data_IF_174472886771
#
_entry.id   IF_174472886771
#
_cell.length_a   1.000
_cell.length_b   1.000
_cell.length_c   1.000
_cell.angle_alpha   90.00
_cell.angle_beta   90.00
_cell.angle_gamma   90.00
#
_symmetry.space_group_name_H-M   'P 1'
#
loop_
_entity.id
_entity.type
_entity.pdbx_description
1 polymer ?
#
# COMPACT_ATOMS: atom_id res chain seq x y z
N UNK A 1 14.77 -4.70 -4.12
CA UNK A 1 14.84 -5.72 -5.01
C UNK A 1 15.21 -4.60 -6.24
N UNK A 2 16.01 -3.62 -5.77
CA UNK A 2 16.03 -2.54 -6.94
C UNK A 2 16.52 -2.72 -8.27
N UNK A 3 16.73 -2.25 -8.83
CA UNK A 3 17.47 -2.13 -10.56
C UNK A 3 16.67 -3.47 -11.11
N UNK A 4 16.12 -4.03 -11.06
CA UNK A 4 15.63 -5.16 -12.14
C UNK A 4 14.63 -4.50 -13.21
N UNK A 5 14.69 -5.16 -13.72
CA UNK A 5 13.89 -4.48 -15.36
C UNK A 5 12.00 -5.00 -15.27
N UNK A 6 10.95 -4.61 -14.60
CA UNK A 6 9.85 -5.07 -14.50
C UNK A 6 8.72 -4.45 -15.05
N UNK A 7 7.53 -5.48 -15.39
CA UNK A 7 6.47 -4.80 -16.23
C UNK A 7 5.82 -4.09 -15.52
N UNK A 8 5.98 -2.52 -15.51
CA UNK A 8 5.33 -1.67 -14.87
C UNK A 8 3.70 -1.27 -15.61
N UNK A 9 3.45 -1.98 -16.45
CA UNK A 9 1.66 -1.70 -16.55
C UNK A 9 1.48 -2.97 -18.40
N UNK A 10 0.21 -3.27 -17.67
CA UNK A 10 -0.40 -3.68 -19.65
C UNK A 10 -1.54 -3.00 -20.33
N UNK A 11 -1.17 -2.86 -21.41
CA UNK A 11 -2.05 -2.14 -22.33
C UNK A 11 -2.98 -2.88 -22.44
N UNK A 12 -4.65 -2.38 -21.70
CA UNK A 12 -5.95 -3.44 -22.84
C UNK A 12 -5.81 -3.08 -24.39
N UNK A 13 -6.02 -4.46 -24.19
CA UNK A 13 -6.23 -4.81 -25.80
C UNK A 13 -4.68 -4.83 -26.72
N UNK A 14 -4.29 -4.59 -26.12
CA UNK A 14 -2.34 -4.57 -26.88
C UNK A 14 -2.26 -6.24 -26.93
N UNK A 15 -1.41 -6.78 -27.07
CA UNK A 15 -0.70 -7.59 -27.82
C UNK A 15 -0.39 -8.71 -26.34
N UNK A 16 0.28 -7.72 -25.43
CA UNK A 16 0.51 -8.54 -24.21
C UNK A 16 -0.69 -8.91 -23.61
N UNK A 17 -1.74 -7.97 -23.36
CA UNK A 17 -2.63 -8.25 -23.13
C UNK A 17 -3.75 -9.51 -23.76
N UNK A 18 -3.62 -9.52 -24.61
CA UNK A 18 -4.55 -10.33 -25.51
C UNK A 18 -3.80 -11.98 -25.40
N UNK A 19 -2.64 -11.54 -25.42
CA UNK A 19 -1.96 -13.46 -24.66
C UNK A 19 -2.01 -13.73 -23.40
N UNK A 20 -1.86 -12.47 -22.58
CA UNK A 20 -1.87 -13.20 -21.48
C UNK A 20 -1.51 -13.69 -20.42
N UNK A 21 -0.13 -13.93 -20.44
CA UNK A 21 1.12 -14.98 -19.86
C UNK A 21 1.66 -13.97 -19.46
N UNK A 22 1.94 -12.35 -19.61
CA UNK A 22 2.80 -11.48 -19.01
C UNK A 22 1.75 -10.65 -17.66
N UNK A 23 2.60 -10.72 -16.90
CA UNK A 23 1.49 -9.73 -15.82
C UNK A 23 2.51 -8.37 -15.36
N UNK A 24 2.18 -7.68 -14.94
CA UNK A 24 2.35 -6.50 -14.18
C UNK A 24 3.18 -7.01 -12.83
N UNK A 25 4.40 -6.36 -12.55
CA UNK A 25 5.42 -6.65 -11.25
C UNK A 25 6.58 -8.23 -12.07
N UNK A 26 5.74 -8.86 -13.16
CA UNK A 26 7.00 -9.96 -13.73
C UNK A 26 8.18 -8.90 -14.13
N UNK A 27 9.21 -9.90 -13.96
CA UNK A 27 10.73 -9.12 -14.12
C UNK A 27 11.22 -9.86 -15.62
N UNK A 28 11.73 -8.70 -16.61
CA UNK A 28 12.01 -9.63 -18.01
C UNK A 28 13.50 -9.86 -17.64
N UNK A 29 14.00 -10.90 -18.16
CA UNK A 29 15.13 -11.42 -18.20
C UNK A 29 15.66 -11.56 -19.16
N UNK A 30 15.29 -11.33 -20.14
CA UNK A 30 15.76 -11.85 -21.47
C UNK A 30 14.89 -11.44 -22.44
N UNK A 31 15.45 -11.27 -23.76
CA UNK A 31 14.68 -11.15 -24.89
C UNK A 31 15.08 -11.95 -26.30
N UNK A 32 14.41 -12.57 -26.99
CA UNK A 32 14.97 -13.81 -28.02
C UNK A 32 16.13 -14.08 -27.61
N UNK A 33 16.25 -14.52 -25.92
CA UNK A 33 17.26 -15.12 -25.62
C UNK A 33 18.68 -14.49 -25.06
N UNK A 34 18.56 -13.24 -25.25
CA UNK A 34 19.79 -12.02 -24.60
C UNK A 34 19.07 -11.91 -23.35
N UNK A 35 20.03 -11.71 -22.78
CA UNK A 35 19.61 -11.43 -21.21
C UNK A 35 19.72 -10.06 -21.32
N UNK A 36 19.10 -9.12 -20.86
CA UNK A 36 18.98 -7.60 -20.03
C UNK A 36 18.61 -7.50 -19.05
N UNK A 37 19.61 -6.84 -18.36
CA UNK A 37 19.96 -5.85 -17.44
C UNK A 37 18.89 -4.22 -17.26
N UNK A 38 19.19 -3.96 -18.37
CA UNK A 38 18.88 -2.60 -18.02
C UNK A 38 17.32 -2.25 -18.61
N UNK A 39 16.70 -1.21 -18.84
CA UNK A 39 15.33 -1.07 -19.79
C UNK A 39 15.46 -0.44 -20.92
N UNK A 40 16.91 0.01 -20.96
CA UNK A 40 17.74 0.54 -22.45
C UNK A 40 17.83 -0.77 -22.94
N UNK A 41 18.60 -1.79 -22.65
CA UNK A 41 18.47 -3.03 -23.27
C UNK A 41 17.41 -4.08 -23.60
N UNK A 42 16.16 -3.71 -22.79
CA UNK A 42 14.93 -4.61 -23.20
C UNK A 42 14.43 -3.70 -24.16
N UNK A 43 14.25 -2.50 -24.13
CA UNK A 43 13.72 -1.46 -25.36
C UNK A 43 14.16 -1.40 -26.51
N UNK A 44 15.35 -1.73 -26.37
CA UNK A 44 16.46 -1.92 -28.12
C UNK A 44 15.90 -3.03 -28.65
N UNK A 45 15.92 -4.30 -27.78
CA UNK A 45 15.72 -5.55 -28.16
C UNK A 45 14.43 -5.59 -28.78
N UNK A 46 13.29 -4.70 -27.93
CA UNK A 46 11.85 -4.68 -28.10
C UNK A 46 11.70 -4.15 -29.74
N UNK A 47 12.36 -3.04 -29.79
CA UNK A 47 12.49 -2.53 -30.90
C UNK A 47 12.72 -2.90 -32.07
N UNK A 48 13.97 -3.61 -32.10
CA UNK A 48 14.74 -4.12 -33.06
C UNK A 48 13.89 -5.78 -33.43
N UNK A 49 13.24 -6.11 -32.39
CA UNK A 49 12.04 -7.32 -32.43
C UNK A 49 12.00 -7.62 -34.08
N UNK A 50 11.50 -8.91 -33.54
CA UNK A 50 10.60 -8.97 -35.10
C UNK A 50 8.84 -9.13 -34.77
N UNK A 51 8.01 -9.44 -35.54
CA UNK A 51 6.57 -9.54 -35.21
C UNK A 51 6.47 -10.34 -34.22
N UNK A 52 7.17 -11.30 -33.84
CA UNK A 52 7.17 -12.28 -32.34
C UNK A 52 7.91 -12.33 -31.47
N UNK A 53 7.92 -11.39 -30.25
CA UNK A 53 8.98 -11.62 -29.75
C UNK A 53 8.81 -12.23 -28.63
N UNK A 54 9.51 -13.22 -27.73
CA UNK A 54 10.10 -13.87 -26.85
C UNK A 54 10.28 -13.57 -25.46
N UNK A 55 9.99 -13.41 -24.38
CA UNK A 55 10.19 -12.83 -23.35
C UNK A 55 10.48 -13.89 -22.54
N UNK A 56 11.97 -13.50 -21.92
CA UNK A 56 12.10 -14.50 -20.68
C UNK A 56 11.66 -13.68 -19.33
N UNK A 57 10.85 -14.36 -18.65
CA UNK A 57 10.31 -13.76 -17.38
C UNK A 57 10.33 -14.49 -16.79
N UNK A 58 10.41 -13.71 -15.20
CA UNK A 58 11.10 -14.43 -13.83
C UNK A 58 9.70 -13.80 -13.16
N UNK A 59 8.91 -14.28 -12.70
CA UNK A 59 7.11 -14.35 -11.73
C UNK A 59 8.03 -14.37 -10.19
N UNK A 60 7.90 -13.09 -9.20
CA UNK A 60 7.75 -13.49 -8.29
C UNK A 60 6.91 -14.20 -7.29
N UNK A 61 7.04 -15.00 -6.77
CA UNK A 61 6.29 -15.67 -5.61
C UNK A 61 5.60 -14.74 -4.98
N UNK A 62 4.36 -14.60 -5.08
CA UNK A 62 3.58 -14.20 -4.24
C UNK A 62 3.11 -14.41 -2.92
N UNK A 63 3.73 -13.62 -1.76
CA UNK A 63 4.01 -13.97 -0.68
C UNK A 63 2.82 -13.21 0.26
N UNK A 64 2.59 -13.61 1.44
CA UNK A 64 1.40 -12.93 2.13
C UNK A 64 1.95 -12.09 2.64
N UNK A 65 0.96 -10.59 2.57
CA UNK A 65 1.77 -9.56 3.43
C UNK A 65 1.00 -8.96 4.58
N UNK A 66 -0.29 -9.75 5.29
CA UNK A 66 -1.81 -9.64 6.15
C UNK A 66 -2.57 -10.37 6.18
N UNK A 67 -2.37 -11.29 6.93
CA UNK A 67 -3.48 -12.50 7.15
C UNK A 67 -4.24 -12.38 8.48
N UNK A 68 -5.06 -11.95 8.65
CA UNK A 68 -6.10 -12.32 10.01
C UNK A 68 -7.69 -12.98 9.63
N UNK A 69 -8.41 -13.43 10.57
CA UNK A 69 -9.60 -13.21 11.06
C UNK A 69 -10.55 -12.58 11.10
N UNK A 70 -11.30 -12.10 10.38
CA UNK A 70 -11.78 -10.79 10.45
C UNK A 70 -13.74 -11.41 10.01
N UNK A 71 -14.55 -9.69 10.22
CA UNK A 71 -15.28 -10.14 10.12
C UNK A 71 -16.01 -9.32 8.20
N UNK A 72 -16.46 -9.66 7.79
CA UNK A 72 -17.09 -9.03 6.36
C UNK A 72 -18.76 -9.10 6.53
N UNK A 73 -19.25 -7.78 6.36
CA UNK A 73 -20.51 -7.84 5.66
C UNK A 73 -21.01 -8.34 4.57
N UNK A 74 -21.83 -9.46 4.37
CA UNK A 74 -23.05 -9.92 3.71
C UNK A 74 -23.76 -9.43 3.05
N UNK A 75 -24.12 -9.71 1.82
CA UNK A 75 -25.04 -8.89 1.24
C UNK A 75 -26.37 -9.00 1.92
N UNK A 76 -26.22 -10.37 2.67
CA UNK A 76 -28.41 -10.47 3.45
C UNK A 76 -27.94 -8.90 4.70
N UNK A 77 -26.58 -8.17 4.97
CA UNK A 77 -26.53 -7.39 6.00
C UNK A 77 -25.60 -8.02 7.15
N UNK A 78 -25.62 -9.72 7.63
CA UNK A 78 -25.33 -9.73 8.25
C UNK A 78 -23.54 -9.87 8.30
N UNK A 79 -23.19 -9.94 9.24
CA UNK A 79 -21.55 -10.21 9.57
C UNK A 79 -20.84 -11.52 9.69
N UNK A 80 -20.25 -11.79 8.77
CA UNK A 80 -19.90 -13.43 9.33
C UNK A 80 -18.23 -13.60 8.95
N UNK A 81 -17.41 -14.53 9.88
CA UNK A 81 -16.30 -14.62 9.93
C UNK A 81 -15.40 -14.91 8.55
N UNK A 82 -14.03 -14.83 8.34
CA UNK A 82 -13.98 -14.93 7.23
C UNK A 82 -12.11 -14.94 7.31
N UNK A 83 -10.95 -16.32 7.07
CA UNK A 83 -9.72 -15.90 6.79
C UNK A 83 -9.63 -14.61 5.70
N UNK A 84 -8.93 -14.05 5.99
CA UNK A 84 -8.08 -12.47 5.03
C UNK A 84 -7.01 -12.41 4.39
N UNK A 85 -6.89 -12.51 3.52
CA UNK A 85 -5.19 -12.68 3.14
C UNK A 85 -4.53 -11.31 2.47
N UNK A 86 -4.30 -10.48 2.43
CA UNK A 86 -3.49 -9.50 1.64
C UNK A 86 -1.93 -9.91 1.33
N UNK A 87 -2.08 -10.08 -0.81
CA UNK A 87 -1.21 -10.70 -1.13
C UNK A 87 0.09 -9.82 -1.44
N UNK A 88 1.49 -9.82 -2.05
CA UNK A 88 2.09 -9.00 -2.72
C UNK A 88 1.86 -8.32 -3.73
N UNK A 89 1.04 -9.49 -4.76
CA UNK A 89 0.48 -8.54 -5.57
C UNK A 89 -0.55 -7.40 -5.34
N UNK A 90 -0.80 -7.45 -4.33
CA UNK A 90 -1.77 -6.29 -3.96
C UNK A 90 -3.52 -6.75 -4.09
N UNK A 91 -3.63 -8.09 -3.96
CA UNK A 91 -5.08 -8.84 -3.80
C UNK A 91 -5.55 -8.88 -2.97
N UNK A 92 -6.40 -9.29 -2.05
CA UNK A 92 -6.64 -9.93 -1.02
C UNK A 92 -7.44 -10.95 -1.62
N UNK A 93 -6.92 -12.17 -1.26
CA UNK A 93 -7.89 -13.35 -1.18
C UNK A 93 -9.03 -13.45 0.39
N UNK A 94 -9.88 -13.99 0.32
CA UNK A 94 -10.66 -14.07 1.20
C UNK A 94 -11.30 -15.64 1.41
N UNK A 95 -11.50 -16.37 2.42
CA UNK A 95 -12.17 -17.55 2.72
C UNK A 95 -13.23 -17.91 3.66
N UNK A 96 -14.32 -17.74 3.55
CA UNK A 96 -15.99 -17.61 4.44
C UNK A 96 -15.67 -18.86 5.16
N UNK A 97 -15.61 -18.68 6.97
CA UNK A 97 -14.78 -19.30 7.56
C UNK A 97 -16.39 -20.60 8.04
N UNK A 98 -17.22 -20.22 8.26
CA UNK A 98 -19.11 -20.40 7.99
C UNK A 98 -19.46 -21.25 7.17
N UNK A 99 -20.40 -22.13 7.04
CA UNK A 99 -21.26 -23.44 5.84
C UNK A 99 -21.91 -21.84 5.47
N UNK A 100 -22.75 -21.78 3.84
CA UNK A 100 -21.87 -22.55 3.09
C UNK A 100 -20.10 -21.86 2.44
N UNK A 101 -19.42 -23.06 2.68
CA UNK A 101 -17.84 -22.01 2.21
C UNK A 101 -17.81 -21.48 1.30
N UNK A 102 -17.34 -20.44 0.55
CA UNK A 102 -16.79 -19.91 -0.57
C UNK A 102 -15.59 -18.76 -0.24
N UNK A 103 -15.10 -19.26 -1.02
CA UNK A 103 -13.79 -17.82 -1.47
C UNK A 103 -14.18 -17.09 -2.68
N UNK A 104 -13.22 -16.16 -2.42
CA UNK A 104 -13.32 -15.13 -3.34
C UNK A 104 -12.40 -14.35 -3.32
N UNK A 105 -12.04 -13.45 -4.19
CA UNK A 105 -11.09 -12.31 -4.36
C UNK A 105 -11.00 -10.35 -4.56
N UNK A 106 -10.86 -9.99 -4.11
CA UNK A 106 -10.36 -8.45 -4.30
C UNK A 106 -9.43 -7.60 -4.75
N UNK A 107 -9.75 -7.60 -5.82
CA UNK A 107 -8.50 -6.81 -6.34
C UNK A 107 -8.31 -5.37 -6.18
N UNK A 108 -7.27 -5.25 -4.67
CA UNK A 108 -7.19 -4.51 -4.06
C UNK A 108 -6.20 -3.16 -4.72
N UNK A 109 -5.60 -3.80 -5.70
CA UNK A 109 -5.14 -2.84 -6.90
C UNK A 109 -6.07 -1.55 -7.70
N UNK A 110 -7.62 -2.15 -7.72
CA UNK A 110 -8.35 -1.52 -8.54
C UNK A 110 -9.24 -0.51 -7.50
N UNK A 111 -9.09 -0.94 -6.30
CA UNK A 111 -9.71 0.38 -5.12
C UNK A 111 -9.66 1.52 -5.34
N UNK A 112 -11.24 2.25 -5.42
CA UNK A 112 -11.52 3.65 -5.52
C UNK A 112 -11.07 4.61 -4.01
N UNK A 113 -11.48 3.84 -2.83
CA UNK A 113 -11.16 4.77 -1.73
C UNK A 113 -10.90 3.45 -1.09
N UNK A 114 -10.84 3.68 0.37
CA UNK A 114 -11.08 3.22 1.35
C UNK A 114 -11.83 4.51 2.56
N UNK A 115 -12.47 3.93 3.31
CA UNK A 115 -12.91 4.67 4.30
C UNK A 115 -12.91 3.92 5.82
N UNK A 116 -12.38 4.11 7.21
CA UNK A 116 -12.41 3.96 8.56
C UNK A 116 -13.58 4.30 9.06
N UNK A 117 -14.70 3.82 9.32
CA UNK A 117 -15.64 4.75 9.51
C UNK A 117 -16.05 3.89 11.11
N UNK A 118 -16.28 4.73 12.18
CA UNK A 118 -16.96 4.13 13.50
C UNK A 118 -18.62 4.09 13.55
N UNK A 119 -18.77 2.85 13.62
CA UNK A 119 -19.90 2.26 13.82
C UNK A 119 -20.53 1.43 15.18
N UNK A 120 -21.65 2.22 16.01
CA UNK A 120 -21.90 2.27 17.50
C UNK A 120 -20.57 1.39 18.65
N UNK A 121 -19.29 2.33 18.05
CA UNK A 121 -18.33 1.79 18.88
C UNK A 121 -17.09 0.67 18.45
N UNK A 122 -18.01 -0.05 17.28
CA UNK A 122 -17.03 -0.31 16.31
C UNK A 122 -16.47 -0.12 15.41
N UNK A 123 -14.93 0.03 14.78
CA UNK A 123 -14.54 0.41 13.28
C UNK A 123 -14.38 -0.42 12.38
N UNK A 124 -15.17 -0.24 11.13
CA UNK A 124 -15.60 -0.44 9.87
C UNK A 124 -15.04 0.17 8.82
N UNK A 125 -14.17 -1.01 8.13
CA UNK A 125 -13.07 -0.40 6.94
C UNK A 125 -14.09 -0.57 6.08
N UNK A 126 -14.29 0.23 5.12
CA UNK A 126 -15.21 0.33 3.46
C UNK A 126 -14.17 0.09 2.78
N UNK A 127 -13.85 -0.71 1.85
CA UNK A 127 -12.94 -0.62 0.50
C UNK A 127 -14.30 -0.77 -0.63
N UNK A 128 -14.00 0.49 -1.14
CA UNK A 128 -14.66 0.81 -2.87
C UNK A 128 -13.71 0.34 -4.13
N UNK A 129 -14.04 -0.75 -5.07
CA UNK A 129 -13.71 -1.02 -5.72
C UNK A 129 -14.73 -0.33 -7.28
N UNK A 130 -14.40 -0.29 -8.68
CA UNK A 130 -15.58 -0.11 -9.59
C UNK A 130 -16.42 -0.76 -9.30
N UNK A 131 -16.80 -1.99 -8.92
CA UNK A 131 -18.07 -3.00 -9.39
C UNK A 131 -18.67 -3.27 -7.85
N UNK A 132 -17.72 -3.27 -6.73
CA UNK A 132 -18.41 -3.43 -5.70
C UNK A 132 -18.14 -2.86 -4.70
N UNK A 133 -18.66 -2.74 -3.36
CA UNK A 133 -18.04 -2.64 -2.05
C UNK A 133 -17.88 -3.35 -1.55
N UNK A 134 -17.09 -3.60 -0.01
CA UNK A 134 -17.00 -4.34 0.78
C UNK A 134 -16.81 -3.56 2.26
N UNK A 135 -17.31 -4.01 3.09
CA UNK A 135 -17.03 -3.65 4.57
C UNK A 135 -16.45 -5.07 5.03
N UNK A 136 -14.92 -4.41 6.19
CA UNK A 136 -14.66 -5.72 7.11
C UNK A 136 -14.45 -4.86 8.23
N UNK A 137 -14.36 -5.75 9.19
CA UNK A 137 -13.77 -5.27 10.69
C UNK A 137 -13.30 -6.25 11.63
N UNK A 138 -12.50 -5.94 12.52
CA UNK A 138 -11.95 -6.68 13.12
C UNK A 138 -12.02 -6.50 14.60
N UNK A 139 -12.19 -7.57 15.66
CA UNK A 139 -12.35 -7.94 16.91
C UNK A 139 -11.25 -6.64 17.38
N UNK A 140 -9.94 -6.49 17.22
CA UNK A 140 -9.13 -5.90 17.67
C UNK A 140 -9.19 -4.10 16.96
N UNK A 141 -8.89 -3.20 17.81
CA UNK A 141 -8.56 -2.01 16.56
C UNK A 141 -7.35 -1.49 16.41
N UNK A 142 -6.31 -2.45 16.81
CA UNK A 142 -5.23 -2.39 16.27
C UNK A 142 -4.98 -3.36 14.75
N UNK A 143 -6.05 -4.02 14.58
CA UNK A 143 -6.08 -5.12 13.23
C UNK A 143 -6.50 -4.35 12.01
N UNK A 144 -7.43 -3.57 12.74
CA UNK A 144 -8.64 -2.80 11.57
C UNK A 144 -7.52 -1.83 11.03
N UNK A 145 -6.81 -0.88 11.98
CA UNK A 145 -5.74 -0.38 11.79
C UNK A 145 -4.66 -0.73 10.63
N UNK A 146 -4.08 -1.54 11.17
CA UNK A 146 -3.12 -2.31 10.46
C UNK A 146 -4.15 -2.62 8.68
N UNK A 147 -4.88 -3.25 9.13
CA UNK A 147 -5.85 -3.14 7.24
C UNK A 147 -5.99 -2.47 6.48
N UNK A 148 -6.56 -0.81 7.41
CA UNK A 148 -6.51 0.37 7.22
C UNK A 148 -4.68 0.89 6.25
N UNK A 149 -3.75 0.65 7.02
CA UNK A 149 -2.50 0.95 6.70
C UNK A 149 -1.87 0.01 5.26
N UNK A 150 -2.23 -1.39 5.44
CA UNK A 150 -1.66 -1.79 4.34
C UNK A 150 -2.25 -1.73 3.07
N UNK A 151 -3.97 -1.52 2.87
CA UNK A 151 -4.59 -1.18 1.50
C UNK A 151 -4.19 0.06 1.73
N UNK A 152 -4.00 1.42 2.71
CA UNK A 152 -3.06 2.64 1.89
C UNK A 152 -2.24 2.90 0.95
N UNK A 153 -1.18 1.47 1.81
CA UNK A 153 -0.33 1.35 0.73
C UNK A 153 -0.14 0.69 -0.91
N UNK A 154 -1.21 -0.05 -0.26
CA UNK A 154 -1.62 -0.78 -1.96
C UNK A 154 -2.33 0.72 -3.25
N UNK A 155 -3.32 1.42 -2.55
CA UNK A 155 -3.53 2.79 -3.24
C UNK A 155 -2.61 3.77 -3.14
N UNK A 156 -1.17 3.65 -2.68
CA UNK A 156 -0.32 4.60 -3.07
C UNK A 156 0.88 4.43 -4.20
N UNK A 157 0.75 3.05 -4.31
CA UNK A 157 1.43 2.16 -5.57
C UNK A 157 0.64 2.47 -6.52
N UNK A 158 -0.94 2.90 -7.01
CA UNK A 158 -1.27 2.92 -8.31
C UNK A 158 -0.58 4.45 -9.12
N UNK A 159 -0.82 3.79 -10.18
CA UNK A 159 -0.43 4.69 -11.49
C UNK A 159 -0.85 6.17 -11.50
N UNK A 160 -1.62 6.81 -10.93
CA UNK A 160 -2.68 7.84 -11.35
C UNK A 160 -1.83 8.38 -9.57
N UNK A 161 -1.24 7.69 -8.88
CA UNK A 161 -0.87 8.68 -6.93
C UNK A 161 0.45 8.89 -7.23
N UNK A 162 1.01 10.20 -7.24
CA UNK A 162 2.11 10.28 -7.56
C UNK A 162 3.02 10.88 -6.60
N UNK A 163 4.47 10.32 -6.57
CA UNK A 163 5.24 11.02 -4.95
C UNK A 163 5.49 12.56 -5.46
N UNK A 164 4.92 13.56 -4.91
CA UNK A 164 5.16 14.92 -5.23
C UNK A 164 6.36 15.34 -4.14
N UNK A 165 6.75 14.85 -3.05
CA UNK A 165 7.67 15.03 -2.01
C UNK A 165 8.26 14.37 -1.29
N UNK A 166 9.44 13.95 -0.51
CA UNK A 166 9.76 13.38 0.30
C UNK A 166 10.81 13.62 1.07
N UNK A 167 11.28 13.16 2.27
CA UNK A 167 12.20 13.87 3.32
C UNK A 167 12.54 12.87 4.76
N UNK A 168 13.31 13.29 5.31
CA UNK A 168 13.35 12.68 6.84
C UNK A 168 12.71 14.13 7.37
N UNK A 169 11.68 13.14 7.98
CA UNK A 169 11.14 14.43 9.42
C UNK A 169 10.98 13.81 10.74
N UNK A 170 11.09 14.38 11.98
CA UNK A 170 10.83 13.84 13.66
C UNK A 170 9.44 13.97 13.42
N UNK A 171 9.23 12.39 13.79
CA UNK A 171 8.06 12.35 14.83
C UNK A 171 7.75 12.37 16.15
N UNK A 172 7.19 12.89 17.23
CA UNK A 172 6.46 12.74 18.57
C UNK A 172 6.15 11.28 18.77
N UNK A 173 7.09 10.31 19.50
CA UNK A 173 6.70 9.76 19.90
C UNK A 173 6.34 9.54 21.72
N UNK A 174 5.26 8.43 21.99
CA UNK A 174 4.93 8.71 23.55
C UNK A 174 6.15 7.67 23.78
N UNK A 175 6.59 7.86 24.89
CA UNK A 175 8.38 7.13 25.34
C UNK A 175 7.79 5.97 25.82
N UNK A 176 7.44 4.83 25.91
CA UNK A 176 7.50 3.52 26.71
C UNK A 176 8.75 3.29 26.77
N UNK A 177 8.97 3.82 28.23
CA UNK A 177 9.78 2.34 29.51
C UNK A 177 10.05 3.38 30.64
N UNK A 178 9.60 2.82 31.73
CA UNK A 178 10.14 2.69 33.32
C UNK A 178 10.97 3.89 33.50
N UNK A 179 10.98 4.64 34.75
CA UNK A 179 11.69 4.95 36.26
C UNK A 179 11.91 6.50 35.55
N UNK A 180 12.17 7.39 34.76
CA UNK A 180 12.24 8.74 35.01
C UNK A 180 11.29 9.17 34.30
N UNK A 181 9.87 9.75 34.60
CA UNK A 181 9.30 10.73 33.81
C UNK A 181 8.40 9.86 32.35
N UNK A 182 7.52 11.09 32.04
CA UNK A 182 6.79 10.87 30.57
C UNK A 182 7.68 12.02 29.84
N UNK A 183 8.74 11.49 28.86
CA UNK A 183 9.51 12.15 28.21
C UNK A 183 8.83 11.73 26.61
N UNK A 184 8.46 12.47 26.27
CA UNK A 184 8.38 12.05 24.84
C UNK A 184 9.57 12.51 23.85
N UNK A 185 9.75 11.47 23.23
CA UNK A 185 10.93 11.39 22.45
C UNK A 185 10.45 11.54 20.69
N UNK A 186 11.68 12.27 20.17
CA UNK A 186 11.04 12.80 18.81
C UNK A 186 12.09 11.36 17.87
N UNK A 187 11.47 11.22 17.18
CA UNK A 187 12.69 9.67 16.09
C UNK A 187 12.49 10.16 14.55
N UNK A 188 13.69 9.91 14.06
CA UNK A 188 13.47 10.36 12.67
C UNK A 188 12.97 9.17 11.90
N UNK A 189 12.28 9.62 10.77
CA UNK A 189 11.40 9.12 10.02
C UNK A 189 11.00 9.31 8.51
N UNK A 190 11.25 8.65 7.82
CA UNK A 190 11.43 9.16 5.90
C UNK A 190 10.00 8.58 5.86
N UNK A 191 9.68 9.93 5.03
CA UNK A 191 8.39 10.47 4.40
C UNK A 191 8.06 10.29 3.37
N UNK A 192 7.02 10.15 2.80
CA UNK A 192 6.51 10.53 1.02
C UNK A 192 5.20 10.96 1.48
N UNK A 193 5.15 12.24 0.64
CA UNK A 193 4.07 12.91 0.14
C UNK A 193 3.60 12.00 -0.90
N UNK A 194 2.53 12.00 -0.79
CA UNK A 194 1.49 11.38 -2.14
C UNK A 194 0.63 12.97 -3.09
N UNK A 195 0.02 12.41 -4.35
CA UNK A 195 -0.83 13.57 -4.74
C UNK A 195 -1.87 13.79 -4.66
N UNK A 196 -2.22 12.91 -3.85
CA UNK A 196 -3.70 12.56 -3.21
C UNK A 196 -4.10 13.23 -1.69
N UNK A 197 -3.27 14.10 -1.31
CA UNK A 197 -2.81 14.67 0.03
C UNK A 197 -2.40 13.38 0.98
N UNK A 198 -1.93 12.14 0.76
CA UNK A 198 -1.61 11.11 1.89
C UNK A 198 -0.15 10.95 2.17
N UNK A 199 0.24 11.01 3.40
CA UNK A 199 1.62 11.70 4.09
C UNK A 199 1.82 10.35 4.77
N UNK A 200 2.71 9.48 4.28
CA UNK A 200 3.55 7.90 4.68
C UNK A 200 4.69 7.89 5.07
N UNK A 201 4.98 7.21 6.49
CA UNK A 201 5.96 7.07 6.77
C UNK A 201 6.63 5.99 6.85
N UNK A 202 7.95 6.14 6.82
CA UNK A 202 8.83 4.57 6.88
C UNK A 202 10.29 5.12 7.96
N UNK A 203 10.33 3.72 7.74
CA UNK A 203 11.93 3.87 9.09
C UNK A 203 13.03 4.05 7.94
N UNK A 204 13.07 3.91 6.75
CA UNK A 204 14.26 4.26 5.91
C UNK A 204 13.68 4.96 4.24
N UNK A 205 14.07 5.45 3.25
CA UNK A 205 14.04 5.26 1.98
C UNK A 205 13.93 4.22 1.32
N UNK A 206 14.97 2.91 1.50
CA UNK A 206 14.72 1.87 0.94
C UNK A 206 13.57 0.97 1.30
N UNK A 207 12.78 1.33 2.33
CA UNK A 207 11.44 0.80 3.13
C UNK A 207 10.23 1.01 2.33
N UNK A 208 10.23 2.53 1.48
CA UNK A 208 9.32 2.72 0.44
C UNK A 208 8.18 1.81 -0.35
N UNK A 209 8.10 0.06 0.22
CA UNK A 209 7.30 -0.31 -0.30
C UNK A 209 5.90 -1.37 0.57
N UNK A 210 5.35 -1.60 -0.36
CA UNK A 210 4.15 -2.39 0.42
C UNK A 210 4.65 -3.10 1.52
N UNK A 211 3.68 -3.42 2.96
CA UNK A 211 4.11 -4.01 4.10
C UNK A 211 5.29 -3.40 4.88
N UNK A 212 5.55 -2.21 4.24
CA UNK A 212 6.85 -1.85 5.00
C UNK A 212 6.43 0.09 5.82
N UNK A 213 5.54 0.25 5.59
CA UNK A 213 4.62 1.85 5.62
C UNK A 213 4.62 1.63 7.48
N UNK A 214 4.99 2.65 8.03
CA UNK A 214 4.89 2.70 9.68
C UNK A 214 3.48 3.13 10.21
N UNK A 215 2.90 4.00 9.15
CA UNK A 215 1.91 5.12 9.15
C UNK A 215 1.67 6.11 8.32
N UNK A 216 0.12 6.21 8.31
CA UNK A 216 -0.12 7.24 7.08
C UNK A 216 -0.54 8.47 8.22
N UNK A 217 -0.53 9.37 7.12
CA UNK A 217 -1.68 10.80 7.98
C UNK A 217 -2.15 11.51 6.79
N UNK A 218 -3.41 12.09 6.66
CA UNK A 218 -4.15 12.69 5.82
C UNK A 218 -3.71 14.32 6.10
N UNK A 219 -3.20 14.45 4.95
CA UNK A 219 -2.65 16.02 5.27
C UNK A 219 -3.86 17.32 5.12
N UNK A 220 -4.97 16.85 5.14
CA UNK A 220 -6.48 17.84 5.61
C UNK A 220 -6.66 17.87 6.91
N UNK A 221 -5.58 16.79 7.63
CA UNK A 221 -5.59 16.75 9.46
C UNK A 221 -4.55 17.54 9.99
N UNK A 222 -3.78 18.04 9.04
CA UNK A 222 -2.44 18.58 9.29
C UNK A 222 -2.98 20.50 9.93
N UNK A 223 -2.79 20.95 10.71
CA UNK A 223 -2.66 22.20 10.82
C UNK A 223 -1.50 22.98 11.19
N UNK A 224 -1.02 23.93 10.83
CA UNK A 224 0.21 24.66 11.09
C UNK A 224 -0.07 25.84 11.56
N UNK A 225 1.12 25.51 12.59
CA UNK A 225 1.82 26.24 13.95
C UNK A 225 3.00 27.08 14.06
N UNK A 226 3.00 28.09 14.26
CA UNK A 226 4.50 28.92 13.97
C UNK A 226 4.65 28.73 15.26
N UNK A 227 5.73 28.52 16.33
CA UNK A 227 6.22 28.79 17.37
C UNK A 227 7.42 30.19 17.17
N UNK A 228 7.47 31.33 17.71
CA UNK A 228 8.15 32.61 18.19
C UNK A 228 9.64 32.12 18.65
N UNK A 229 10.54 32.13 17.89
CA UNK A 229 12.11 31.57 17.37
C UNK A 229 12.66 30.24 16.70
N UNK A 230 11.26 29.65 15.98
CA UNK A 230 12.11 28.50 14.99
C UNK A 230 11.01 28.71 13.61
N UNK A 231 11.88 28.71 13.11
CA UNK A 231 11.59 28.52 11.19
C UNK A 231 10.72 26.57 11.38
N UNK A 232 9.79 26.71 12.14
CA UNK A 232 9.06 25.32 12.24
C UNK A 232 7.61 25.31 12.10
N UNK A 233 7.33 24.46 11.17
CA UNK A 233 5.80 24.09 10.76
C UNK A 233 5.46 22.92 11.32
N UNK A 234 4.88 23.10 12.95
CA UNK A 234 4.37 22.44 13.69
C UNK A 234 3.13 22.29 12.65
N UNK A 235 3.20 20.73 12.22
CA UNK A 235 1.76 19.82 11.55
C UNK A 235 0.93 19.28 12.99
N UNK A 236 0.10 19.92 13.30
CA UNK A 236 -0.93 19.12 14.37
C UNK A 236 -1.38 18.10 13.58
N UNK A 237 -2.09 16.99 13.53
CA UNK A 237 -2.86 15.89 13.34
C UNK A 237 -3.55 15.72 14.72
N UNK A 238 -5.21 15.82 13.93
CA UNK A 238 -6.02 15.05 15.13
C UNK A 238 -5.91 14.07 16.23
N UNK A 239 -4.59 13.42 15.81
CA UNK A 239 -3.62 12.09 16.79
C UNK A 239 -2.84 12.26 16.85
N UNK A 240 -1.79 13.54 16.68
CA UNK A 240 -0.28 13.38 16.89
C UNK A 240 0.11 14.80 16.57
N UNK A 241 1.24 15.29 17.24
CA UNK A 241 2.47 16.51 17.11
C UNK A 241 3.19 16.49 16.14
N UNK A 242 3.46 17.10 15.59
CA UNK A 242 5.18 16.97 14.66
C UNK A 242 6.00 18.24 14.78
N UNK A 243 7.35 18.09 14.40
CA UNK A 243 8.00 19.00 13.60
C UNK A 243 8.88 18.75 12.80
N UNK A 244 9.53 19.71 12.05
CA UNK A 244 10.59 19.91 11.02
C UNK A 244 11.56 19.61 11.29
N UNK A 245 12.25 18.81 10.92
CA UNK A 245 13.76 18.56 11.07
C UNK A 245 14.39 19.76 10.21
N UNK A 246 15.51 20.65 11.24
CA UNK A 246 16.09 21.46 10.42
C UNK A 246 17.09 21.05 9.31
#
# INVERSE_FOLDING_TARGET
WDGEVTVGAITTGGPADREGTLVQGDIIRAVEGVICSTIEEVTHMVIRGSKCLRLAICRRPVTVVLESEIRMKMPSGEWEPFAFRLLSNRNIEFEKLSPPVYAGEIHARLAQSLCLLEDRGERVLEIQTAHKAFAIKANLAAEINMWQLRLQEVIMLQEKVANVAHGWLLKEESGSDTAKGIGTQFKHYWFVLFSNGILMYFSGPDRAVLGQALGFVPVEHCTESSQPNMHTILIRCSFASWLLAT
#
